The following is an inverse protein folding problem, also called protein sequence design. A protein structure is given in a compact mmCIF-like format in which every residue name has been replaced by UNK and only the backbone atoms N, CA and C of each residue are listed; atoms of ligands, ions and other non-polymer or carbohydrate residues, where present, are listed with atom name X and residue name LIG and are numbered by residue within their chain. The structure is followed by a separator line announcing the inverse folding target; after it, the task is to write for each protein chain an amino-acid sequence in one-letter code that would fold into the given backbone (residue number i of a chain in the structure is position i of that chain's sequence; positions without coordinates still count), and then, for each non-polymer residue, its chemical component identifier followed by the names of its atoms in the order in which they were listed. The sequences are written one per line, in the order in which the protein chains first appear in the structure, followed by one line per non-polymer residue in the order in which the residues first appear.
data_IF_436973470227
#
_entry.id   IF_436973470227
#
_cell.length_a   1.000
_cell.length_b   1.000
_cell.length_c   1.000
_cell.angle_alpha   90.00
_cell.angle_beta   90.00
_cell.angle_gamma   90.00
#
_symmetry.space_group_name_H-M   'P 1'
#
loop_
_entity.id
_entity.type
_entity.pdbx_description
1 polymer ?
#
# COMPACT_ATOMS: atom_id res chain seq x y z
N UNK A 1 7.27 8.70 19.42
CA UNK A 1 8.36 7.85 19.56
C UNK A 1 7.90 7.03 21.06
N UNK A 2 8.03 5.32 20.74
CA UNK A 2 7.94 4.63 22.14
C UNK A 2 9.01 4.12 22.39
N UNK A 3 10.34 4.58 22.47
CA UNK A 3 11.74 4.20 23.09
C UNK A 3 11.23 3.60 23.77
N UNK A 4 10.58 2.68 24.84
CA UNK A 4 10.70 1.39 25.36
C UNK A 4 10.26 -0.05 24.55
N UNK A 5 9.81 -0.20 23.26
CA UNK A 5 9.62 -1.28 22.60
C UNK A 5 10.96 -1.97 22.25
N UNK A 6 11.67 -0.73 21.52
CA UNK A 6 12.99 -1.44 20.62
C UNK A 6 14.02 -1.66 22.08
N UNK A 7 13.97 -1.17 22.99
CA UNK A 7 14.92 -1.61 24.46
C UNK A 7 14.77 -2.50 24.85
N UNK A 8 13.23 -3.54 24.47
CA UNK A 8 13.23 -4.71 25.27
C UNK A 8 13.54 -5.75 24.49
N UNK A 9 13.69 -5.30 23.54
CA UNK A 9 13.82 -6.50 22.44
C UNK A 9 15.91 -7.35 22.06
N UNK A 10 16.03 -8.04 22.92
CA UNK A 10 17.62 -8.58 22.47
C UNK A 10 17.93 -8.72 20.26
N UNK A 11 17.95 -6.85 20.38
CA UNK A 11 17.92 -7.30 18.73
C UNK A 11 19.86 -7.01 18.33
N UNK A 12 19.85 -7.26 17.17
CA UNK A 12 21.08 -7.02 16.77
C UNK A 12 20.76 -5.33 16.66
N UNK A 13 22.16 -5.43 15.92
CA UNK A 13 22.57 -3.75 16.34
C UNK A 13 21.63 -3.50 14.56
N UNK A 14 21.94 -4.21 13.22
CA UNK A 14 21.38 -4.32 12.51
C UNK A 14 19.68 -3.77 12.26
N UNK A 15 19.38 -4.65 12.87
CA UNK A 15 17.82 -5.00 13.15
C UNK A 15 17.32 -4.02 13.86
N UNK A 16 18.19 -3.62 14.60
CA UNK A 16 17.78 -2.46 15.79
C UNK A 16 17.69 -0.88 14.96
N UNK A 17 19.04 -1.01 14.26
CA UNK A 17 18.78 0.35 13.40
C UNK A 17 18.11 0.71 12.21
N UNK A 18 17.62 -0.87 11.77
CA UNK A 18 16.29 -0.74 10.39
C UNK A 18 15.10 -0.49 11.23
N UNK A 19 14.93 -1.26 12.40
CA UNK A 19 13.44 -0.78 13.25
C UNK A 19 13.09 0.55 12.95
N UNK A 20 14.37 1.31 13.76
CA UNK A 20 14.69 3.16 13.97
C UNK A 20 14.25 3.59 13.16
N UNK A 21 14.78 2.93 11.81
CA UNK A 21 14.41 3.83 10.19
C UNK A 21 13.13 3.75 10.18
N UNK A 22 12.59 2.42 10.39
CA UNK A 22 11.37 2.46 9.87
C UNK A 22 10.23 2.90 10.64
N UNK A 23 10.65 2.80 11.79
CA UNK A 23 9.97 4.58 12.55
C UNK A 23 9.91 5.46 12.28
N UNK A 24 11.34 6.10 12.24
CA UNK A 24 11.22 7.21 11.91
C UNK A 24 10.71 8.22 10.83
N UNK A 25 9.96 9.13 11.65
CA UNK A 25 8.56 9.78 10.79
C UNK A 25 7.59 9.12 10.32
N UNK A 26 7.40 7.53 10.50
CA UNK A 26 5.69 7.18 10.60
C UNK A 26 4.87 7.78 11.89
N UNK A 27 3.88 7.33 10.98
CA UNK A 27 2.46 7.28 11.92
C UNK A 27 2.19 6.61 12.69
N UNK A 28 2.60 5.28 11.99
CA UNK A 28 2.24 4.37 12.56
C UNK A 28 2.83 3.06 12.01
N UNK A 29 3.41 1.82 12.43
CA UNK A 29 3.72 0.54 11.88
C UNK A 29 2.65 -0.63 12.68
N UNK A 30 2.21 -1.17 12.07
CA UNK A 30 1.67 -2.54 12.77
C UNK A 30 1.79 -3.47 11.66
N UNK A 31 1.72 -4.98 12.26
CA UNK A 31 2.24 -5.02 13.83
C UNK A 31 3.83 -4.69 13.63
N UNK A 32 4.50 -3.87 14.93
CA UNK A 32 6.00 -3.88 14.92
C UNK A 32 6.44 -5.28 15.36
N UNK A 33 5.96 -5.87 16.03
CA UNK A 33 6.61 -7.39 16.73
C UNK A 33 7.18 -8.47 15.12
N UNK A 34 5.69 -8.10 14.06
CA UNK A 34 5.96 -9.26 12.78
C UNK A 34 6.79 -8.44 12.58
N UNK A 35 6.70 -6.93 12.02
CA UNK A 35 7.91 -6.28 11.69
C UNK A 35 9.50 -6.61 12.03
N UNK A 36 9.73 -6.71 13.01
CA UNK A 36 11.11 -7.08 14.02
C UNK A 36 11.24 -8.51 13.28
N UNK A 37 10.45 -9.95 13.70
CA UNK A 37 10.32 -10.62 12.54
C UNK A 37 11.12 -10.90 11.32
N UNK A 38 10.20 -10.22 10.79
CA UNK A 38 10.91 -10.14 9.11
C UNK A 38 11.99 -9.91 8.87
N UNK A 39 12.55 -8.48 9.84
CA UNK A 39 13.64 -8.05 9.57
C UNK A 39 14.96 -8.62 10.34
N UNK A 40 14.83 -9.58 11.72
CA UNK A 40 15.58 -10.70 11.59
C UNK A 40 15.93 -11.75 10.62
N UNK A 41 14.88 -12.11 10.32
CA UNK A 41 14.78 -13.20 9.14
C UNK A 41 15.90 -12.61 7.70
N UNK A 42 15.60 -11.22 7.58
CA UNK A 42 15.83 -10.59 6.22
C UNK A 42 17.69 -10.79 6.31
N UNK A 43 17.76 -10.28 7.72
CA UNK A 43 19.52 -10.12 8.37
C UNK A 43 19.83 -11.32 8.11
N UNK A 44 19.22 -12.82 8.83
CA UNK A 44 20.02 -13.78 8.95
C UNK A 44 20.00 -14.67 7.89
N UNK A 45 18.75 -14.48 6.64
CA UNK A 45 19.26 -15.46 5.46
C UNK A 45 19.98 -14.32 4.56
N UNK A 46 19.93 -12.81 4.32
CA UNK A 46 20.23 -12.19 3.55
C UNK A 46 19.04 -12.10 2.16
N UNK A 47 17.98 -12.37 2.39
CA UNK A 47 16.97 -12.28 1.21
C UNK A 47 16.43 -10.54 1.89
N UNK A 48 16.44 -10.07 0.34
CA UNK A 48 15.26 -8.63 1.19
C UNK A 48 14.32 -8.56 1.35
N UNK A 49 13.42 -8.32 1.97
CA UNK A 49 12.09 -7.95 2.33
C UNK A 49 11.41 -7.55 0.74
N UNK A 50 10.17 -7.22 0.78
CA UNK A 50 9.35 -6.73 -0.60
C UNK A 50 8.25 -5.96 -0.17
N UNK A 51 9.09 -4.42 -0.36
CA UNK A 51 8.06 -3.18 0.18
C UNK A 51 7.27 -2.54 -1.14
N UNK A 52 5.83 -3.15 -1.05
CA UNK A 52 4.86 -1.78 -1.67
C UNK A 52 4.27 -0.49 -1.51
N UNK A 53 4.48 0.26 -2.50
CA UNK A 53 3.89 1.63 -2.28
C UNK A 53 2.83 1.79 -3.75
N UNK A 54 1.65 1.29 -3.60
CA UNK A 54 0.53 1.78 -4.49
C UNK A 54 0.45 3.15 -4.70
N UNK A 55 0.29 3.87 -6.16
CA UNK A 55 -0.34 5.21 -6.84
C UNK A 55 -1.26 4.79 -7.88
N UNK A 56 -2.24 5.65 -7.81
CA UNK A 56 -3.43 5.24 -8.95
C UNK A 56 -2.96 6.72 -9.55
N UNK A 57 -2.61 6.45 -11.21
CA UNK A 57 -2.41 7.48 -11.81
C UNK A 57 -3.55 8.58 -12.28
N UNK A 58 -4.26 9.13 -11.43
CA UNK A 58 -4.96 9.99 -11.33
C UNK A 58 -5.22 10.78 -12.20
N UNK A 59 -4.07 11.55 -11.89
CA UNK A 59 -2.99 13.29 -12.11
C UNK A 59 -1.94 13.32 -12.82
N UNK A 60 -1.83 14.26 -14.01
CA UNK A 60 -0.98 13.88 -14.70
C UNK A 60 0.68 13.39 -14.27
N UNK A 61 0.78 14.16 -12.60
CA UNK A 61 2.20 14.32 -11.55
C UNK A 61 1.85 14.19 -10.43
N UNK A 62 2.56 13.38 -9.66
CA UNK A 62 2.74 13.21 -8.51
C UNK A 62 2.95 14.59 -7.75
N UNK A 63 2.36 15.01 -6.71
CA UNK A 63 2.60 16.18 -6.10
C UNK A 63 3.66 16.09 -4.68
N UNK A 64 4.17 17.39 -4.54
CA UNK A 64 5.20 16.89 -3.01
C UNK A 64 4.70 16.54 -2.23
N UNK A 65 3.78 16.17 -2.20
CA UNK A 65 3.40 15.14 -0.72
C UNK A 65 3.79 13.75 -0.88
N UNK A 66 3.43 13.76 -1.91
CA UNK A 66 3.96 11.71 -1.93
C UNK A 66 5.70 11.93 -1.84
N UNK A 67 6.39 12.87 -1.76
CA UNK A 67 7.74 12.82 -1.27
C UNK A 67 7.85 12.39 0.07
N UNK A 68 7.39 12.11 1.06
CA UNK A 68 7.09 11.44 2.33
C UNK A 68 7.60 10.39 2.21
N UNK A 69 6.06 9.33 1.30
CA UNK A 69 6.19 7.95 1.39
C UNK A 69 7.25 7.52 0.43
N UNK A 70 7.49 8.52 -0.34
CA UNK A 70 8.87 8.06 -1.39
C UNK A 70 10.16 8.12 -0.94
N UNK A 71 10.13 9.06 0.28
CA UNK A 71 11.51 9.04 1.36
C UNK A 71 11.41 7.97 2.42
N UNK A 72 10.55 7.72 2.84
CA UNK A 72 10.31 6.31 3.31
C UNK A 72 11.08 5.19 2.29
N UNK A 73 10.26 4.87 1.39
CA UNK A 73 10.36 3.93 0.76
C UNK A 73 12.27 3.81 0.09
N UNK A 74 12.83 5.22 0.13
CA UNK A 74 14.15 4.86 -0.20
C UNK A 74 15.21 4.40 0.98
N UNK A 75 14.71 4.74 1.74
CA UNK A 75 15.33 4.64 3.04
C UNK A 75 15.33 2.62 3.69
N UNK A 76 13.98 2.41 2.78
CA UNK A 76 13.87 1.23 3.05
C UNK A 76 15.09 0.44 1.87
N UNK A 77 15.43 0.80 0.76
CA UNK A 77 15.85 0.42 -0.25
C UNK A 77 17.86 0.50 0.27
N UNK A 78 17.93 1.81 0.67
CA UNK A 78 19.10 2.11 1.69
C UNK A 78 19.57 0.95 2.78
N UNK A 79 18.34 0.28 3.18
CA UNK A 79 18.67 -0.94 4.29
C UNK A 79 18.44 -2.43 3.65
N UNK A 80 18.67 -2.13 1.77
CA UNK A 80 19.24 -3.42 1.18
C UNK A 80 17.63 -4.24 0.79
N UNK A 81 16.60 -3.32 1.21
CA UNK A 81 15.06 -4.27 0.75
C UNK A 81 14.48 -4.14 -0.76
N UNK A 82 14.08 -4.95 -1.11
CA UNK A 82 13.69 -4.33 -2.28
C UNK A 82 12.06 -3.88 -2.78
N UNK A 83 12.18 -2.47 -3.30
CA UNK A 83 11.04 -1.95 -3.14
C UNK A 83 9.98 -1.85 -4.04
N UNK A 84 8.59 -2.00 -4.71
CA UNK A 84 7.99 -2.21 -5.52
C UNK A 84 7.02 -1.02 -5.29
N UNK A 85 7.15 -0.30 -6.55
CA UNK A 85 6.51 0.89 -6.94
C UNK A 85 5.38 0.55 -7.91
N UNK A 86 4.14 0.21 -7.23
CA UNK A 86 3.12 -0.05 -7.95
C UNK A 86 2.23 0.85 -8.54
N UNK A 87 1.96 0.63 -10.02
CA UNK A 87 1.24 1.78 -10.70
C UNK A 87 -0.30 1.15 -10.64
N UNK A 88 -1.51 1.89 -10.30
CA UNK A 88 -2.55 1.42 -9.92
C UNK A 88 -3.51 1.40 -11.39
N UNK A 89 -3.15 1.20 -11.93
CA UNK A 89 -3.58 1.62 -13.28
C UNK A 89 -5.12 0.84 -13.94
N UNK A 90 -5.34 -0.63 -13.04
CA UNK A 90 -6.71 -1.12 -12.67
C UNK A 90 -7.56 -0.73 -12.01
N UNK A 91 -7.12 0.12 -10.59
CA UNK A 91 -7.84 0.10 -9.82
C UNK A 91 -7.97 1.21 -10.32
N UNK A 92 -7.45 2.51 -10.82
CA UNK A 92 -7.73 3.88 -11.21
C UNK A 92 -8.88 4.01 -11.60
N UNK A 93 -9.60 2.60 -13.20
CA UNK A 93 -10.61 2.39 -13.38
C UNK A 93 -12.22 2.29 -12.15
N UNK A 94 -11.68 2.02 -11.51
CA UNK A 94 -12.73 1.78 -10.15
C UNK A 94 -12.66 3.33 -9.70
N UNK A 95 -11.37 3.66 -9.29
CA UNK A 95 -11.58 4.93 -8.45
C UNK A 95 -11.75 4.72 -6.64
N UNK A 96 -10.49 5.04 -5.97
CA UNK A 96 -10.36 5.03 -4.47
C UNK A 96 -11.14 6.04 -3.71
N UNK A 97 -12.47 5.58 -3.11
CA UNK A 97 -13.52 5.74 -2.36
C UNK A 97 -12.65 6.65 -1.11
N UNK A 98 -11.46 6.96 -0.68
CA UNK A 98 -10.75 7.29 0.41
C UNK A 98 -10.89 8.73 0.30
N UNK A 99 -11.32 9.26 1.58
CA UNK A 99 -11.53 10.96 1.84
C UNK A 99 -12.27 11.38 0.92
N UNK A 100 -12.90 10.97 -0.36
CA UNK A 100 -13.69 11.45 -1.31
C UNK A 100 -15.23 11.43 -1.56
N UNK A 101 -15.54 12.68 -1.51
CA UNK A 101 -17.04 12.95 -1.69
C UNK A 101 -17.99 13.04 -2.98
N UNK A 102 -16.99 13.36 -3.84
CA UNK A 102 -17.83 13.11 -5.16
C UNK A 102 -16.66 12.24 -6.02
N UNK A 103 -17.82 11.50 -7.58
CA UNK A 103 -16.85 10.76 -8.21
C UNK A 103 -16.34 11.15 -9.13
N UNK A 104 -14.83 10.70 -9.57
CA UNK A 104 -14.13 11.96 -10.67
C UNK A 104 -14.89 11.60 -11.69
N UNK A 105 -14.81 12.01 -12.95
CA UNK A 105 -14.84 11.27 -14.35
C UNK A 105 -13.79 9.93 -14.97
N UNK A 106 -13.78 9.43 -15.59
CA UNK A 106 -13.54 8.42 -15.92
C UNK A 106 -12.13 8.45 -16.57
N UNK A 107 -10.91 7.81 -16.68
CA UNK A 107 -9.62 8.58 -17.29
C UNK A 107 -9.96 7.16 -18.33
N UNK A 108 -9.38 7.62 -19.65
CA UNK A 108 -9.23 6.91 -20.46
C UNK A 108 -7.51 5.64 -20.32
N UNK A 109 -7.43 4.73 -20.88
CA UNK A 109 -6.19 3.93 -21.05
C UNK A 109 -4.99 4.57 -21.68
N UNK A 110 -5.19 5.48 -22.37
CA UNK A 110 -4.28 6.16 -22.98
C UNK A 110 -3.97 7.07 -21.89
N UNK A 111 -4.52 7.53 -21.12
CA UNK A 111 -4.44 8.86 -19.96
C UNK A 111 -3.67 8.40 -18.90
N UNK A 112 -4.19 7.28 -18.74
CA UNK A 112 -3.82 6.56 -17.01
C UNK A 112 -2.29 5.98 -17.45
N UNK A 113 -1.96 5.66 -18.74
CA UNK A 113 -0.65 5.37 -19.29
C UNK A 113 0.53 6.49 -19.24
N UNK A 114 -0.35 7.90 -20.01
CA UNK A 114 1.09 9.01 -20.19
C UNK A 114 0.88 9.43 -18.36
N UNK A 115 0.07 8.96 -17.62
CA UNK A 115 0.08 9.81 -15.78
C UNK A 115 1.16 8.61 -15.70
N UNK A 116 1.05 7.17 -15.45
CA UNK A 116 1.64 6.38 -15.06
C UNK A 116 3.49 6.81 -15.56
N UNK A 117 3.94 6.83 -17.01
CA UNK A 117 4.67 7.34 -17.58
C UNK A 117 5.45 8.31 -16.76
N UNK A 118 4.84 9.40 -16.42
CA UNK A 118 5.04 10.61 -15.58
C UNK A 118 5.59 10.18 -13.83
N UNK A 119 4.78 9.43 -13.74
CA UNK A 119 4.86 9.34 -12.06
C UNK A 119 5.97 8.25 -11.79
N UNK A 120 6.40 7.37 -13.05
CA UNK A 120 8.13 6.81 -12.62
C UNK A 120 8.88 7.80 -13.20
N UNK A 121 8.91 8.33 -13.99
CA UNK A 121 9.81 9.43 -14.22
C UNK A 121 10.41 10.49 -13.15
N UNK A 122 8.96 10.86 -11.98
CA UNK A 122 9.28 11.27 -10.86
C UNK A 122 9.33 10.54 -9.89
N UNK A 123 9.02 9.57 -9.79
CA UNK A 123 9.38 8.41 -8.76
C UNK A 123 10.91 8.02 -8.66
N UNK A 124 11.66 7.68 -10.18
CA UNK A 124 13.15 7.53 -10.31
C UNK A 124 14.32 8.74 -9.57
N UNK A 125 13.60 10.00 -9.59
CA UNK A 125 14.47 10.71 -9.31
C UNK A 125 14.71 10.82 -7.54
N UNK A 126 13.65 9.59 -6.70
CA UNK A 126 13.90 9.84 -5.38
C UNK A 126 14.37 8.21 -5.29
N UNK A 127 13.72 7.63 -5.77
CA UNK A 127 14.29 5.83 -5.82
C UNK A 127 15.21 5.34 -6.80
N UNK A 128 15.94 4.65 -6.04
CA UNK A 128 16.76 3.81 -6.62
C UNK A 128 16.72 2.53 -7.70
N UNK A 129 16.86 2.52 -9.02
CA UNK A 129 16.23 2.03 -9.97
C UNK A 129 16.91 0.68 -9.66
N UNK A 130 18.28 0.43 -9.27
CA UNK A 130 18.20 -1.12 -9.34
C UNK A 130 17.86 -1.64 -8.50
N UNK A 131 17.30 -1.16 -7.46
CA UNK A 131 16.53 -1.77 -6.37
C UNK A 131 15.16 -1.72 -5.79
N UNK A 132 14.41 -1.15 -7.28
CA UNK A 132 13.21 -0.80 -7.67
C UNK A 132 12.59 -1.73 -8.74
N UNK A 133 11.48 -2.53 -8.13
CA UNK A 133 10.50 -3.23 -9.38
C UNK A 133 9.24 -2.12 -9.30
N UNK A 134 8.93 -1.96 -10.95
CA UNK A 134 8.00 -1.45 -11.41
C UNK A 134 6.91 -2.06 -11.87
N UNK A 135 5.84 -2.10 -11.77
CA UNK A 135 4.39 -3.13 -11.39
C UNK A 135 3.31 -2.63 -11.92
N UNK A 136 2.43 -3.11 -12.90
CA UNK A 136 1.07 -2.73 -13.14
C UNK A 136 0.18 -3.58 -12.61
N UNK A 137 -0.86 -2.90 -12.00
CA UNK A 137 -1.80 -4.11 -11.54
C UNK A 137 -2.47 -4.71 -12.16
N UNK A 138 -3.06 -4.09 -13.40
CA UNK A 138 -3.40 -4.77 -14.20
C UNK A 138 -3.05 -6.40 -15.09
N UNK A 139 -1.28 -6.36 -14.70
CA UNK A 139 -0.93 -7.69 -15.27
C UNK A 139 -1.18 -8.67 -14.14
N UNK A 140 -2.36 -8.93 -12.88
CA UNK A 140 -2.77 -10.18 -12.49
C UNK A 140 -4.13 -9.27 -12.47
N UNK A 141 -4.71 -8.07 -12.55
CA UNK A 141 -6.07 -7.73 -12.02
C UNK A 141 -6.88 -7.86 -13.53
N UNK A 142 -6.43 -7.77 -14.32
CA UNK A 142 -7.46 -8.49 -16.06
C UNK A 142 -7.53 -10.09 -16.04
N UNK A 143 -6.15 -10.56 -15.59
CA UNK A 143 -6.62 -12.24 -16.00
C UNK A 143 -8.02 -12.94 -15.28
N UNK A 144 -7.61 -12.29 -13.22
CA UNK A 144 -8.99 -12.54 -12.63
C UNK A 144 -10.29 -13.12 -13.55
N UNK A 145 -10.61 -12.15 -14.56
CA UNK A 145 -11.58 -11.98 -14.72
C UNK A 145 -13.21 -12.45 -13.71
N UNK A 146 -14.73 -12.56 -14.04
CA UNK A 146 -15.42 -12.35 -13.30
C UNK A 146 -15.40 -13.36 -12.47
N UNK A 147 -15.01 -14.82 -13.08
CA UNK A 147 -14.69 -15.62 -11.64
C UNK A 147 -13.25 -15.03 -10.71
N UNK A 148 -12.74 -14.72 -10.61
CA UNK A 148 -11.59 -14.25 -10.26
C UNK A 148 -12.35 -13.03 -9.05
N UNK A 149 -12.82 -12.26 -10.07
CA UNK A 149 -13.88 -10.82 -9.03
C UNK A 149 -14.35 -11.68 -7.75
N UNK A 150 -15.37 -12.56 -8.31
CA UNK A 150 -16.15 -13.04 -7.38
C UNK A 150 -15.84 -14.05 -6.45
N UNK A 151 -14.64 -14.80 -6.66
CA UNK A 151 -13.80 -15.45 -5.43
C UNK A 151 -13.14 -14.82 -4.46
N UNK A 152 -12.82 -13.55 -5.05
CA UNK A 152 -11.85 -12.35 -4.31
C UNK A 152 -13.09 -11.85 -3.40
N UNK A 153 -14.02 -10.98 -3.71
CA UNK A 153 -15.71 -10.70 -3.13
C UNK A 153 -15.88 -11.55 -2.00
N UNK A 154 -15.75 -13.03 -2.28
CA UNK A 154 -16.18 -13.94 -0.94
C UNK A 154 -15.30 -13.80 0.08
N UNK A 155 -14.00 -13.62 -0.18
CA UNK A 155 -13.01 -13.90 0.90
C UNK A 155 -13.57 -12.31 2.09
N UNK A 156 -14.19 -11.15 1.90
CA UNK A 156 -14.66 -10.52 2.86
C UNK A 156 -15.98 -9.62 2.89
N UNK A 157 -16.72 -9.39 3.52
CA UNK A 157 -17.92 -9.20 4.28
C UNK A 157 -18.38 -7.58 4.35
N UNK A 158 -19.30 -7.61 3.85
CA UNK A 158 -19.99 -6.20 4.02
C UNK A 158 -19.87 -5.68 5.46
N UNK A 159 -20.13 -5.95 6.20
CA UNK A 159 -20.04 -5.82 7.52
C UNK A 159 -18.78 -5.11 7.59
N UNK A 160 -17.31 -5.92 7.70
CA UNK A 160 -16.16 -5.49 7.41
C UNK A 160 -16.01 -4.20 6.59
N UNK A 161 -16.41 -4.07 5.61
CA UNK A 161 -16.45 -3.05 4.41
C UNK A 161 -17.07 -1.47 4.98
N UNK A 162 -17.88 -1.89 5.75
CA UNK A 162 -18.84 -0.71 6.39
C UNK A 162 -18.65 -0.11 7.73
N UNK A 163 -16.75 -0.90 8.05
CA UNK A 163 -16.23 -0.63 9.29
C UNK A 163 -15.38 0.45 8.94
N UNK A 164 -15.34 0.67 7.47
CA UNK A 164 -14.25 1.94 7.03
C UNK A 164 -14.73 3.05 6.93
N UNK A 165 -14.36 4.15 7.76
CA UNK A 165 -15.60 5.53 8.00
C UNK A 165 -15.63 6.25 6.95
N UNK A 166 -15.98 6.29 5.71
CA UNK A 166 -16.03 6.82 4.66
C UNK A 166 -17.46 6.33 4.33
N UNK A 167 -17.52 5.57 4.12
CA UNK A 167 -18.56 4.08 3.83
C UNK A 167 -19.30 4.34 4.86
N UNK A 168 -19.24 4.48 6.57
CA UNK A 168 -20.02 4.63 7.80
C UNK A 168 -20.62 5.56 7.51
N UNK A 169 -20.12 6.92 7.19
CA UNK A 169 -20.49 8.31 7.61
C UNK A 169 -21.24 8.30 5.85
N UNK A 170 -21.12 7.96 4.87
CA UNK A 170 -22.11 8.45 4.00
C UNK A 170 -23.55 7.25 4.04
N UNK A 171 -23.33 6.20 4.54
CA UNK A 171 -24.33 5.06 4.44
C UNK A 171 -25.60 5.94 6.05
N UNK A 172 -24.68 6.41 6.81
CA UNK A 172 -25.74 6.97 8.19
C UNK A 172 -26.21 8.11 7.19
N UNK A 173 -25.07 9.07 6.82
CA UNK A 173 -25.98 10.31 6.31
C UNK A 173 -26.91 9.88 4.74
N UNK A 174 -27.50 9.17 4.19
CA UNK A 174 -27.97 8.43 3.11
C UNK A 174 -27.47 8.57 2.07
N UNK A 175 -26.39 9.05 1.87
CA UNK A 175 -25.59 9.28 0.53
C UNK A 175 -25.20 8.16 -0.43
N UNK A 176 -25.07 7.92 -2.12
CA UNK A 176 -25.08 6.83 -2.23
C UNK A 176 -23.86 6.57 -2.42
N UNK A 177 -23.93 4.86 -2.32
CA UNK A 177 -22.40 4.40 -1.87
C UNK A 177 -22.51 3.18 -3.36
N UNK A 178 -21.91 3.31 -4.28
CA UNK A 178 -21.80 2.74 -5.58
C UNK A 178 -21.25 1.20 -5.21
N UNK A 179 -21.69 -0.23 -5.90
CA UNK A 179 -21.24 -1.92 -5.18
C UNK A 179 -20.11 -1.71 -5.55
N UNK A 180 -19.56 -1.47 -6.83
CA UNK A 180 -18.37 -1.02 -7.40
C UNK A 180 -17.25 -0.92 -6.64
N UNK A 181 -17.39 0.66 -5.87
CA UNK A 181 -16.27 0.91 -4.88
C UNK A 181 -16.16 -0.02 -4.10
N UNK A 182 -16.80 -1.07 -3.64
CA UNK A 182 -16.31 -1.96 -2.75
C UNK A 182 -15.54 -2.87 -2.95
N UNK A 183 -15.28 -2.96 -4.32
CA UNK A 183 -14.11 -3.54 -4.91
C UNK A 183 -13.07 -3.13 -4.91
N UNK A 184 -12.66 -1.46 -5.08
CA UNK A 184 -10.99 -0.72 -4.84
C UNK A 184 -10.32 -1.32 -3.70
N UNK A 185 -10.31 -1.53 -2.67
CA UNK A 185 -10.01 -2.36 -1.23
C UNK A 185 -9.14 -3.63 -1.22
N UNK A 186 -10.51 -4.51 -1.99
CA UNK A 186 -9.95 -5.81 -2.60
C UNK A 186 -8.67 -5.82 -3.64
N UNK A 187 -9.16 -4.87 -4.59
CA UNK A 187 -8.03 -5.31 -5.60
C UNK A 187 -6.99 -4.66 -4.82
N UNK A 188 -7.19 -3.65 -4.38
CA UNK A 188 -5.68 -3.38 -3.91
C UNK A 188 -4.92 -4.05 -2.48
N UNK A 189 -5.88 -4.56 -2.10
CA UNK A 189 -5.38 -5.78 -1.26
C UNK A 189 -4.73 -7.07 -1.78
N UNK A 190 -5.51 -7.10 -2.89
CA UNK A 190 -4.64 -8.67 -4.19
C UNK A 190 -3.35 -8.53 -4.63
N UNK A 191 -3.44 -7.10 -5.01
CA UNK A 191 -2.16 -6.64 -5.16
C UNK A 191 -0.95 -6.85 -4.45
N UNK A 192 -0.95 -7.17 -2.77
CA UNK A 192 -0.20 -7.32 -1.57
C UNK A 192 -0.04 -8.89 -2.15
N UNK A 193 -1.26 -9.78 -2.37
CA UNK A 193 -0.77 -11.17 -2.53
C UNK A 193 -0.51 -11.80 -3.74
N UNK A 194 -0.67 -10.88 -4.60
CA UNK A 194 0.00 -11.05 -5.94
C UNK A 194 1.64 -11.10 -5.84
N UNK A 195 1.83 -9.59 -4.98
CA UNK A 195 3.32 -9.54 -5.08
C UNK A 195 3.87 -9.65 -3.90
N UNK A 196 3.24 -10.78 -2.83
CA UNK A 196 3.90 -11.20 -1.65
C UNK A 196 4.75 -10.24 -1.19
N UNK A 197 3.69 -9.13 -0.91
CA UNK A 197 4.51 -7.60 0.30
C UNK A 197 4.40 -8.42 1.40
N UNK A 198 6.02 -7.66 2.06
CA UNK A 198 6.09 -8.14 3.54
C UNK A 198 5.66 -7.04 4.37
N UNK A 199 6.07 -5.72 3.60
CA UNK A 199 5.16 -4.27 3.86
C UNK A 199 4.73 -3.89 2.96
N UNK A 200 3.57 -2.81 3.10
CA UNK A 200 3.02 -1.98 2.31
C UNK A 200 2.85 -0.60 2.88
N UNK A 201 3.28 0.55 2.43
CA UNK A 201 3.29 1.68 2.44
C UNK A 201 2.25 2.60 2.19
N UNK A 202 1.29 3.34 2.31
CA UNK A 202 0.19 4.18 2.40
C UNK A 202 0.43 5.46 3.80
N UNK A 203 -0.26 6.63 2.70
CA UNK A 203 -0.92 7.69 3.74
C UNK A 203 -1.93 7.08 4.79
N UNK A 204 -1.93 7.93 6.05
CA UNK A 204 -2.91 7.60 7.24
C UNK A 204 -4.85 7.19 6.94
N UNK A 205 -5.18 7.84 5.25
CA UNK A 205 -6.44 7.45 4.72
C UNK A 205 -5.74 6.12 4.76
N UNK A 206 -4.88 5.93 4.64
CA UNK A 206 -5.17 4.51 3.85
C UNK A 206 -5.27 3.42 4.12
N UNK A 207 -5.11 3.62 5.88
CA UNK A 207 -5.43 2.29 6.51
C UNK A 207 -5.94 1.30 6.74
N UNK A 208 -7.01 1.50 6.21
CA UNK A 208 -8.39 0.06 5.83
C UNK A 208 -7.62 -0.61 5.10
N UNK A 209 -7.51 0.26 3.82
CA UNK A 209 -7.19 -0.23 2.13
C UNK A 209 -5.64 -1.28 2.73
N UNK A 210 -4.76 -0.69 3.35
CA UNK A 210 -3.36 -1.43 4.15
C UNK A 210 -3.84 -2.92 4.45
N UNK A 211 -5.07 -2.58 5.43
CA UNK A 211 -5.22 -3.71 6.62
C UNK A 211 -5.60 -5.30 5.74
N UNK A 212 -7.05 -4.37 4.52
CA UNK A 212 -7.94 -5.54 4.14
C UNK A 212 -6.32 -6.73 3.02
N UNK A 213 -5.27 -5.67 2.52
CA UNK A 213 -4.09 -6.73 1.87
C UNK A 213 -3.56 -7.55 2.86
N UNK A 214 -3.45 -6.97 4.06
CA UNK A 214 -2.71 -8.12 5.07
C UNK A 214 -3.91 -8.71 5.60
N UNK A 215 -5.59 -9.09 5.57
CA UNK A 215 -6.40 -9.86 5.77
C UNK A 215 -6.43 -11.09 4.63
N UNK A 216 -6.05 -10.26 3.21
CA UNK A 216 -6.34 -10.80 2.08
C UNK A 216 -5.34 -12.18 2.21
N UNK A 217 -3.64 -11.97 2.22
CA UNK A 217 -2.58 -12.31 2.45
C UNK A 217 -2.76 -13.62 3.63
N UNK A 218 -3.61 -14.12 4.57
CA UNK A 218 -3.34 -14.84 5.20
C UNK A 218 -4.76 -15.76 4.80
N UNK A 219 -6.42 -15.08 3.95
CA UNK A 219 -6.69 -15.93 3.30
C UNK A 219 -6.33 -17.20 2.35
N UNK A 220 -5.21 -16.54 1.64
CA UNK A 220 -4.66 -17.33 0.73
C UNK A 220 -3.42 -17.99 1.05
N UNK A 221 -3.35 -18.32 2.18
CA UNK A 221 -1.82 -18.91 3.26
C UNK A 221 -0.88 -18.26 2.79
N UNK A 222 -0.39 -16.75 3.16
CA UNK A 222 0.38 -15.96 2.55
C UNK A 222 1.07 -15.76 3.93
N UNK A 223 2.35 -15.46 4.18
CA UNK A 223 2.51 -14.17 5.51
C UNK A 223 2.04 -13.35 5.12
N UNK A 224 1.39 -12.31 6.23
CA UNK A 224 0.76 -11.31 6.27
C UNK A 224 1.95 -10.18 6.10
N UNK A 225 1.18 -9.31 5.54
CA UNK A 225 2.33 -7.41 4.99
C UNK A 225 1.85 -7.05 6.66
N UNK A 226 3.46 -6.58 6.99
CA UNK A 226 2.99 -5.08 7.79
C UNK A 226 2.43 -3.86 7.20
N UNK A 227 1.86 -3.04 7.65
CA UNK A 227 1.25 -2.14 7.37
C UNK A 227 2.73 -0.50 7.61
N UNK A 228 2.60 0.54 7.24
CA UNK A 228 3.29 1.67 7.49
C UNK A 228 2.70 2.49 6.93
N UNK A 229 1.95 3.87 7.58
CA UNK A 229 1.52 4.37 7.93
C UNK A 229 2.05 6.18 7.32
N UNK A 230 2.23 6.64 6.95
CA UNK A 230 2.94 8.17 6.81
C UNK A 230 1.99 8.79 6.76
N UNK A 231 2.02 10.32 7.96
CA UNK A 231 1.50 11.51 7.90
C UNK A 231 1.46 11.66 6.77
N UNK A 232 -0.06 12.58 6.57
CA UNK A 232 -0.13 13.36 5.17
C UNK A 232 0.55 14.79 5.54
N UNK A 233 0.81 15.39 4.20
CA UNK A 233 1.42 16.73 4.53
C UNK A 233 0.24 17.73 3.95
N UNK A 234 0.53 19.18 4.97
CA UNK A 234 -0.87 19.40 4.72
C UNK A 234 -0.39 20.10 3.60
N UNK A 235 -1.62 20.98 2.63
CA UNK A 235 -1.00 21.75 1.40
C UNK A 235 -1.05 22.88 2.20
N UNK A 236 -0.72 23.93 1.38
CA UNK A 236 -0.58 25.18 1.53
C UNK A 236 -1.90 26.19 1.07
#
# INVERSE_FOLDING_TARGET
MNPEFVTSLNLSDGVGRALETSLRGADELLPQDEWVKKLTRSEATGQPLRIKLGLDPTAPDIHIGHTVVLNKMRQLQDLGHTVIFLIGDFTTTIGDPSGRNSTRPPLTREQIEANAQTYYRQASLVLDPSKTEIRYNSEWSDPLGARGMIQLAAKYTVARMMERDDFNKRFKAGQSISVHEFLYPLMQGYDSVALKSDLELGGTDQKFNLLVGRHLQQEYGQEPQCILTMPLLEGL
#
